data_IF_990374561901
#
_entry.id   IF_990374561901
#
_cell.length_a   1.000
_cell.length_b   1.000
_cell.length_c   1.000
_cell.angle_alpha   90.00
_cell.angle_beta   90.00
_cell.angle_gamma   90.00
#
_symmetry.space_group_name_H-M   'P 1'
#
loop_
_entity.id
_entity.type
_entity.pdbx_description
1 polymer ?
#
# COMPACT_ATOMS: atom_id res chain seq x y z
N UNK A 1 -10.92 7.53 17.49
CA UNK A 1 -9.65 7.83 16.62
C UNK A 1 -9.79 7.57 14.81
N UNK A 2 -9.92 8.43 14.53
CA UNK A 2 -10.01 7.87 12.97
C UNK A 2 -8.76 8.52 12.03
N UNK A 3 -8.08 7.73 11.45
CA UNK A 3 -6.64 8.22 10.67
C UNK A 3 -6.42 7.95 9.49
N UNK A 4 -5.71 8.91 8.75
CA UNK A 4 -5.95 8.21 6.89
C UNK A 4 -4.63 7.41 6.71
N UNK A 5 -4.72 6.68 5.88
CA UNK A 5 -4.34 5.54 5.20
C UNK A 5 -2.49 6.04 5.36
N UNK A 6 -2.03 7.44 5.21
CA UNK A 6 -0.52 7.32 5.78
C UNK A 6 0.09 6.95 7.06
N UNK A 7 -0.95 6.90 8.05
CA UNK A 7 -0.92 6.93 9.46
C UNK A 7 -1.47 5.97 9.96
N UNK A 8 -1.49 5.26 9.11
CA UNK A 8 -1.47 3.64 9.29
C UNK A 8 -0.22 2.69 9.51
N UNK A 9 0.81 3.21 9.38
CA UNK A 9 1.99 2.77 9.37
C UNK A 9 2.03 2.33 10.97
N UNK A 10 2.29 0.87 10.94
CA UNK A 10 2.25 0.52 12.32
C UNK A 10 3.92 0.60 13.19
N UNK A 11 4.74 1.12 12.12
CA UNK A 11 5.69 1.84 12.99
C UNK A 11 5.39 3.68 13.44
N UNK A 12 4.43 4.14 12.61
CA UNK A 12 3.62 5.51 13.62
C UNK A 12 2.78 5.26 14.87
N UNK A 13 2.02 4.43 14.93
CA UNK A 13 1.49 3.78 15.72
C UNK A 13 2.09 3.60 17.57
N UNK A 14 3.50 2.93 16.75
CA UNK A 14 4.36 2.54 17.74
C UNK A 14 4.76 3.56 18.56
N UNK A 15 5.10 5.07 17.73
CA UNK A 15 5.81 6.14 18.20
C UNK A 15 4.37 6.42 19.41
N UNK A 16 2.92 6.70 18.82
CA UNK A 16 2.42 7.21 19.85
C UNK A 16 1.97 6.14 20.67
N UNK A 17 2.23 4.60 20.88
CA UNK A 17 2.50 3.99 22.52
C UNK A 17 3.26 4.14 23.08
N UNK A 18 4.41 4.81 23.08
CA UNK A 18 5.32 5.55 23.86
C UNK A 18 5.09 6.43 24.40
N UNK A 19 4.49 7.30 23.90
CA UNK A 19 3.91 8.39 24.56
C UNK A 19 2.51 8.24 24.86
N UNK A 20 1.84 7.25 25.39
CA UNK A 20 0.23 7.16 25.95
C UNK A 20 0.10 6.05 26.70
N UNK A 21 -1.28 5.52 26.82
CA UNK A 21 -1.56 4.17 27.65
C UNK A 21 -2.48 3.64 26.06
N UNK A 22 -1.66 2.25 26.24
CA UNK A 22 -2.48 1.45 25.72
C UNK A 22 -4.26 1.54 25.07
N UNK A 23 -4.98 1.82 26.20
CA UNK A 23 -6.38 2.02 26.04
C UNK A 23 -6.51 3.08 25.30
N UNK A 24 -5.54 4.13 25.06
CA UNK A 24 -5.64 5.55 24.07
C UNK A 24 -6.01 5.42 22.49
N UNK A 25 -5.32 3.76 22.40
CA UNK A 25 -4.42 3.43 20.92
C UNK A 25 -5.24 2.51 20.51
N UNK A 26 -5.69 1.57 21.53
CA UNK A 26 -6.44 0.47 21.47
C UNK A 26 -7.90 0.64 20.49
N UNK A 27 -8.12 0.23 19.41
CA UNK A 27 -9.49 0.66 18.63
C UNK A 27 -9.74 1.75 17.93
N UNK A 28 -7.90 2.30 17.23
CA UNK A 28 -8.13 3.80 16.24
C UNK A 28 -8.59 3.23 14.85
N UNK A 29 -9.09 3.27 14.26
CA UNK A 29 -9.13 2.97 12.96
C UNK A 29 -8.91 4.05 11.61
N UNK A 30 -8.39 3.28 10.99
CA UNK A 30 -8.03 3.71 9.94
C UNK A 30 -8.17 3.34 8.25
N UNK A 31 -7.27 3.80 6.98
CA UNK A 31 -7.48 3.30 6.04
C UNK A 31 -6.40 2.85 5.75
N UNK A 32 -7.12 1.43 4.74
CA UNK A 32 -5.61 0.97 4.10
C UNK A 32 -5.69 0.62 2.95
N UNK A 33 -5.06 0.54 1.52
CA UNK A 33 -5.10 0.00 0.15
C UNK A 33 -3.74 -0.90 -0.42
N UNK A 34 -3.04 -0.41 0.40
CA UNK A 34 -1.99 -1.77 0.21
C UNK A 34 -2.22 -3.25 1.10
N UNK A 35 -1.43 -4.23 0.65
CA UNK A 35 -1.06 -5.32 1.67
C UNK A 35 -0.35 -5.07 2.70
N UNK A 36 -1.00 -5.16 4.12
CA UNK A 36 0.33 -5.29 5.45
C UNK A 36 1.02 -6.45 5.41
N UNK A 37 2.48 -6.39 5.31
CA UNK A 37 3.09 -7.68 5.52
C UNK A 37 3.21 -8.59 7.17
N UNK A 38 2.45 -7.68 7.91
CA UNK A 38 2.67 -8.18 9.15
C UNK A 38 1.17 -8.79 9.45
N UNK A 39 0.08 -8.68 8.05
CA UNK A 39 -1.35 -9.07 8.17
C UNK A 39 -1.00 -10.66 8.09
N UNK A 40 -1.57 -11.62 8.77
CA UNK A 40 -1.50 -13.20 8.75
C UNK A 40 -2.22 -13.63 7.58
N UNK A 41 -3.02 -13.02 7.00
CA UNK A 41 -4.29 -13.36 5.70
C UNK A 41 -2.94 -13.22 4.60
N UNK A 42 -2.15 -12.56 4.61
CA UNK A 42 -0.61 -12.27 3.27
C UNK A 42 0.01 -13.58 3.72
N UNK A 43 0.17 -14.38 4.77
CA UNK A 43 1.07 -15.15 5.76
C UNK A 43 1.57 -15.83 4.30
N UNK A 44 1.07 -16.89 3.22
CA UNK A 44 1.44 -17.56 2.30
C UNK A 44 1.21 -17.00 0.42
N UNK A 45 1.18 -15.42 0.81
CA UNK A 45 0.93 -15.11 -0.45
C UNK A 45 3.03 -14.58 -1.16
N UNK A 46 2.36 -15.10 -2.77
CA UNK A 46 3.76 -14.98 -3.21
C UNK A 46 4.49 -13.86 -3.62
N UNK A 47 3.71 -12.49 -3.35
CA UNK A 47 4.13 -11.40 -3.61
C UNK A 47 4.88 -10.67 -2.42
N UNK A 48 4.00 -11.08 -1.41
CA UNK A 48 4.73 -11.30 -0.12
C UNK A 48 5.99 -11.68 0.21
N UNK A 49 6.10 -12.66 0.20
CA UNK A 49 7.42 -13.80 -0.29
C UNK A 49 8.49 -12.91 -1.35
N UNK A 50 7.74 -12.57 -2.57
CA UNK A 50 8.81 -12.11 -3.45
C UNK A 50 9.23 -10.60 -2.78
N UNK A 51 8.60 -9.89 -2.14
CA UNK A 51 8.88 -8.81 -1.28
C UNK A 51 10.05 -8.86 -0.12
N UNK A 52 9.59 -10.20 0.39
CA UNK A 52 11.07 -9.94 1.92
C UNK A 52 12.03 -10.41 0.73
N UNK A 53 11.89 -11.01 -0.21
CA UNK A 53 13.13 -11.89 -0.99
C UNK A 53 14.18 -10.37 -1.50
N UNK A 54 13.39 -9.33 -2.32
CA UNK A 54 13.67 -8.93 -2.36
C UNK A 54 14.61 -7.52 -1.67
N UNK A 55 13.81 -7.39 -0.40
CA UNK A 55 14.09 -6.23 0.65
C UNK A 55 15.18 -7.23 1.00
N UNK A 56 15.51 -8.44 1.32
CA UNK A 56 16.65 -9.00 1.68
C UNK A 56 18.09 -8.97 1.11
N UNK A 57 17.40 -8.71 -0.30
CA UNK A 57 18.83 -8.78 -1.38
C UNK A 57 19.42 -7.24 -1.55
N UNK A 58 18.18 -6.09 -1.48
CA UNK A 58 18.74 -5.12 -1.57
C UNK A 58 18.56 -3.79 -0.49
N UNK A 59 17.96 -4.42 0.63
CA UNK A 59 18.06 -3.80 1.38
C UNK A 59 18.06 -4.62 3.03
N UNK A 60 18.77 -5.19 3.42
CA UNK A 60 18.89 -6.60 4.54
C UNK A 60 18.78 -5.62 5.69
N UNK A 61 18.93 -4.14 5.71
CA UNK A 61 18.81 -3.44 7.01
C UNK A 61 17.32 -3.17 7.07
N UNK A 62 16.47 -2.87 6.22
CA UNK A 62 15.16 -2.57 6.18
C UNK A 62 14.01 -3.83 7.13
N UNK A 63 13.43 -2.74 7.62
CA UNK A 63 12.18 -3.38 8.42
C UNK A 63 11.18 -3.72 7.44
N UNK A 64 11.19 -5.16 6.85
CA UNK A 64 10.21 -6.22 6.21
C UNK A 64 9.15 -5.86 6.52
N UNK A 65 8.65 -5.28 7.90
CA UNK A 65 7.21 -5.49 8.67
C UNK A 65 6.99 -3.75 8.47
N UNK A 66 7.54 -2.81 7.83
CA UNK A 66 6.63 -1.58 7.48
C UNK A 66 6.48 -1.59 6.31
N UNK A 67 4.76 -1.57 6.38
CA UNK A 67 4.21 -1.19 5.20
C UNK A 67 4.40 -0.27 4.22
N UNK A 68 5.00 0.55 4.51
CA UNK A 68 5.82 1.96 3.16
C UNK A 68 6.70 0.96 2.68
N UNK A 69 7.62 0.16 2.82
CA UNK A 69 8.55 -0.73 2.00
C UNK A 69 7.61 -1.68 1.18
N UNK A 70 6.04 -1.71 1.56
CA UNK A 70 5.14 -2.56 0.63
C UNK A 70 4.35 -1.79 -0.26
N UNK A 71 4.28 -0.26 0.18
CA UNK A 71 3.80 0.60 -0.89
C UNK A 71 4.83 0.94 -2.14
N UNK A 72 6.45 1.25 -1.03
CA UNK A 72 7.47 1.28 -2.31
C UNK A 72 7.14 0.12 -3.47
N UNK A 73 7.28 -0.92 -3.47
CA UNK A 73 6.98 -2.11 -4.36
C UNK A 73 5.59 -1.95 -5.09
N UNK A 74 4.97 -1.38 -4.36
CA UNK A 74 3.29 -1.13 -5.23
C UNK A 74 3.45 -0.39 -6.26
N UNK A 75 4.34 0.88 -5.93
CA UNK A 75 4.50 2.69 -6.51
C UNK A 75 5.41 1.71 -8.13
N UNK A 76 6.61 0.63 -7.77
CA UNK A 76 7.79 0.29 -8.36
C UNK A 76 7.12 -0.20 -9.22
N UNK A 77 5.90 -1.47 -8.93
CA UNK A 77 5.60 -2.19 -10.00
C UNK A 77 4.72 -1.41 -10.97
N UNK A 78 4.10 -0.08 -10.24
CA UNK A 78 3.08 0.64 -11.51
C UNK A 78 3.78 1.38 -12.48
N UNK A 79 5.09 1.52 -12.08
CA UNK A 79 6.75 2.50 -12.49
C UNK A 79 6.60 1.49 -14.01
N UNK A 80 6.66 -0.08 -13.51
CA UNK A 80 6.90 -0.45 -15.15
C UNK A 80 5.85 -0.73 -15.58
N UNK A 81 4.39 -1.02 -15.43
CA UNK A 81 3.75 -1.12 -15.81
C UNK A 81 3.46 0.02 -17.14
N UNK A 82 4.11 1.55 -16.83
CA UNK A 82 4.29 2.31 -17.36
C UNK A 82 5.12 2.33 -18.62
N UNK A 83 6.09 1.91 -17.92
CA UNK A 83 7.50 2.29 -18.41
C UNK A 83 7.40 0.98 -19.71
N UNK A 84 6.80 0.16 -19.34
CA UNK A 84 6.55 -1.10 -20.66
C UNK A 84 5.38 -0.56 -21.66
N UNK A 85 4.31 0.44 -21.49
CA UNK A 85 3.17 0.53 -21.99
C UNK A 85 3.89 1.91 -23.02
N UNK A 86 5.22 2.83 -22.29
CA UNK A 86 5.62 3.67 -23.35
C UNK A 86 6.64 3.03 -24.73
N UNK A 87 7.14 1.63 -24.00
CA UNK A 87 8.32 1.33 -25.01
C UNK A 87 9.91 1.89 -24.96
N UNK A 88 9.81 1.87 -26.62
CA UNK A 88 11.26 2.50 -26.97
C UNK A 88 11.63 4.09 -26.80
N UNK A 89 10.09 4.20 -26.66
CA UNK A 89 10.40 6.05 -26.54
C UNK A 89 10.01 6.61 -25.29
N UNK A 90 11.23 6.83 -24.08
CA UNK A 90 10.04 7.44 -23.24
C UNK A 90 10.44 8.62 -23.04
N UNK A 91 9.86 9.46 -23.60
CA UNK A 91 10.08 10.98 -23.26
C UNK A 91 8.86 11.57 -22.10
N UNK A 92 9.07 12.42 -21.70
CA UNK A 92 8.10 12.90 -20.33
C UNK A 92 6.57 12.73 -20.74
N UNK A 93 6.57 13.41 -21.80
CA UNK A 93 5.06 12.88 -22.98
C UNK A 93 4.53 11.94 -22.87
N UNK A 94 5.25 10.88 -23.27
CA UNK A 94 4.48 9.32 -23.78
C UNK A 94 4.50 8.89 -22.06
N UNK A 95 5.45 9.21 -20.87
CA UNK A 95 5.12 8.68 -19.80
C UNK A 95 4.28 9.02 -19.11
N UNK A 96 3.85 10.69 -19.69
CA UNK A 96 2.74 10.95 -18.86
C UNK A 96 1.27 10.81 -19.59
N UNK A 97 1.21 10.26 -20.84
CA UNK A 97 0.15 9.77 -21.57
C UNK A 97 -0.31 8.11 -21.28
N UNK A 98 0.94 7.45 -20.69
CA UNK A 98 0.98 5.78 -20.16
C UNK A 98 -0.02 6.18 -18.60
N UNK A 99 0.85 7.04 -17.93
CA UNK A 99 0.62 6.96 -16.68
C UNK A 99 -1.35 7.78 -16.19
N UNK A 100 -1.62 8.01 -17.33
CA UNK A 100 -2.94 8.95 -17.40
C UNK A 100 -3.85 7.81 -17.90
N UNK A 101 -3.76 6.41 -18.31
CA UNK A 101 -4.77 5.60 -19.28
C UNK A 101 -4.18 4.40 -18.26
N UNK A 102 -4.03 4.19 -16.86
CA UNK A 102 -3.51 3.05 -16.24
C UNK A 102 -5.22 2.47 -16.02
N UNK A 103 -5.20 0.88 -16.29
CA UNK A 103 -6.28 0.27 -15.92
C UNK A 103 -5.29 -1.06 -15.02
N UNK A 104 -4.92 -1.20 -13.92
CA UNK A 104 -3.81 -2.55 -13.93
C UNK A 104 -4.15 -3.67 -12.72
N UNK A 105 -4.11 -4.69 -12.33
CA UNK A 105 -4.04 -4.97 -11.37
C UNK A 105 -2.18 -5.52 -10.58
N UNK A 106 -2.30 -4.56 -9.24
CA UNK A 106 -1.14 -4.63 -9.07
C UNK A 106 -1.15 -5.94 -7.68
N UNK A 107 -0.45 -6.53 -7.62
CA UNK A 107 -0.08 -7.58 -6.56
C UNK A 107 0.29 -6.64 -5.37
N UNK A 108 0.65 -6.19 -5.05
CA UNK A 108 1.27 -5.54 -3.68
C UNK A 108 -0.54 -4.94 -3.10
N UNK A 109 -0.92 -4.72 -3.89
CA UNK A 109 -2.39 -4.44 -3.05
C UNK A 109 -3.56 -5.47 -2.58
N UNK A 110 -4.63 -5.43 -2.19
CA UNK A 110 -5.36 -6.11 -1.94
C UNK A 110 -6.25 -6.68 -3.12
N UNK A 111 -6.64 -7.75 -3.46
CA UNK A 111 -7.37 -8.11 -4.90
C UNK A 111 -8.50 -6.92 -5.59
N UNK A 112 -9.08 -7.00 -4.57
CA UNK A 112 -9.96 -5.92 -4.49
C UNK A 112 -9.86 -4.78 -5.33
N UNK A 113 -8.65 -4.28 -5.30
CA UNK A 113 -8.19 -2.63 -5.24
C UNK A 113 -7.56 -2.66 -6.49
N UNK A 114 -7.56 -1.71 -7.07
CA UNK A 114 -7.08 -1.46 -8.80
C UNK A 114 -6.57 -0.30 -8.42
N UNK A 115 -5.50 -0.21 -9.92
CA UNK A 115 -5.19 0.80 -10.03
C UNK A 115 -5.48 1.55 -11.58
N UNK A 116 -5.78 3.15 -11.52
CA UNK A 116 -7.06 3.27 -12.76
C UNK A 116 -6.69 4.81 -12.73
N UNK A 117 -6.23 5.16 -14.21
CA UNK A 117 -6.32 7.24 -14.36
C UNK A 117 -6.68 7.15 -15.59
N UNK A 118 -7.21 8.63 -15.51
CA UNK A 118 -7.75 9.00 -16.81
C UNK A 118 -7.23 10.30 -17.09
N UNK A 119 -7.38 11.00 -18.26
CA UNK A 119 -6.93 12.09 -18.55
C UNK A 119 -8.05 13.40 -17.60
N UNK A 120 -9.07 13.19 -16.90
CA UNK A 120 -9.80 13.60 -16.23
C UNK A 120 -10.03 13.40 -14.31
N UNK A 121 -9.51 12.08 -14.46
CA UNK A 121 -9.18 11.74 -13.28
C UNK A 121 -7.12 11.06 -12.72
N UNK A 122 -7.00 11.48 -12.13
CA UNK A 122 -5.46 11.57 -12.01
C UNK A 122 -4.50 10.56 -10.68
N UNK A 123 -6.13 10.15 -9.99
CA UNK A 123 -5.58 9.57 -8.44
C UNK A 123 -5.77 7.85 -8.70
N UNK A 124 -4.59 7.27 -8.89
CA UNK A 124 -4.55 6.24 -8.83
C UNK A 124 -4.92 5.43 -8.55
N UNK A 125 -5.15 5.17 -7.46
CA UNK A 125 -6.23 4.44 -6.47
C UNK A 125 -7.03 5.38 -5.34
N UNK A 126 -8.15 5.24 -5.51
CA UNK A 126 -9.36 5.86 -4.75
C UNK A 126 -10.12 4.83 -4.01
N UNK A 127 -9.68 3.82 -3.21
CA UNK A 127 -10.17 3.05 -3.01
C UNK A 127 -9.54 2.36 -1.76
N UNK A 128 -10.35 1.78 -0.25
CA UNK A 128 -9.99 1.49 0.72
C UNK A 128 -10.63 0.74 1.22
N UNK A 129 -9.56 -0.29 2.37
CA UNK A 129 -10.52 -0.82 3.65
C UNK A 129 -10.10 -0.50 4.38
N UNK A 130 -11.17 -0.70 5.81
CA UNK A 130 -11.03 0.05 6.98
C UNK A 130 -10.19 -0.74 7.75
N UNK A 131 -9.28 -0.33 8.57
CA UNK A 131 -8.26 -1.58 9.80
C UNK A 131 -8.59 -1.10 11.10
N UNK A 132 -8.19 -1.27 11.68
CA UNK A 132 -8.53 -0.81 13.45
C UNK A 132 -7.54 -1.63 14.48
N UNK A 133 -6.47 -0.37 14.63
CA UNK A 133 -5.66 -1.41 15.59
C UNK A 133 -5.97 -2.21 17.07
N UNK A 134 -5.59 -3.48 16.90
CA UNK A 134 -5.39 -4.53 18.03
C UNK A 134 -4.72 -4.68 19.02
N UNK A 135 -3.44 -3.23 19.26
CA UNK A 135 -2.63 -3.38 19.97
C UNK A 135 -1.02 -4.13 19.76
N UNK A 136 -0.88 -4.68 18.68
CA UNK A 136 0.11 -5.51 18.36
C UNK A 136 0.15 -5.09 16.76
N UNK A 137 -1.01 -5.39 16.18
CA UNK A 137 -1.20 -5.04 14.68
C UNK A 137 -2.30 -4.78 14.15
N UNK A 138 -2.32 -3.81 12.95
CA UNK A 138 -3.37 -3.38 12.39
C UNK A 138 -4.67 -5.12 12.08
N UNK A 139 -5.52 -4.87 11.77
CA UNK A 139 -7.01 -5.73 11.76
C UNK A 139 -7.90 -5.21 10.82
N UNK A 140 -8.00 -5.93 9.21
CA UNK A 140 -8.53 -5.08 8.35
C UNK A 140 -10.37 -5.29 8.53
N UNK A 141 -11.31 -4.68 8.00
CA UNK A 141 -12.47 -5.33 8.43
C UNK A 141 -13.56 -4.50 7.38
N UNK A 142 -14.71 -5.14 7.20
CA UNK A 142 -15.61 -4.44 6.17
C UNK A 142 -14.92 -4.49 5.00
N UNK A 143 -15.81 -4.49 3.74
CA UNK A 143 -15.67 -4.32 2.54
C UNK A 143 -14.58 -3.20 2.13
N UNK A 144 -13.88 -3.09 0.78
CA UNK A 144 -13.61 -2.38 0.25
C UNK A 144 -14.82 -1.04 -0.39
N UNK A 145 -14.55 0.08 0.19
CA UNK A 145 -14.99 1.22 0.13
C UNK A 145 -14.62 2.15 -1.38
N UNK A 146 -14.81 2.70 -2.08
CA UNK A 146 -14.61 3.74 -2.60
C UNK A 146 -14.70 5.09 -2.17
N UNK A 147 -13.78 6.06 -2.41
CA UNK A 147 -12.90 7.51 -1.69
C UNK A 147 -13.83 8.55 -2.55
N UNK A 148 -14.45 8.10 -3.97
CA UNK A 148 -15.13 9.03 -5.09
C UNK A 148 -16.83 9.52 -4.29
#
# INVERSE_FOLDING_TARGET
>A
MVVPAYSSASSIIKIGQASTSPKQIVGTISTVFVKDPTDPRWAKDKTVALYRSIMKKYNASGDVKDPYNMYGMAVAYTMVDVLEKVGKNPTRENVMKASLHLNESNPFLPPEIRVRTSPTDRFPVEQARLIRWLGARWGSFGPVYSLR
#
